data_IF_374292574304
#
_entry.id   IF_374292574304
#
_cell.length_a   1.000
_cell.length_b   1.000
_cell.length_c   1.000
_cell.angle_alpha   90.00
_cell.angle_beta   90.00
_cell.angle_gamma   90.00
#
_symmetry.space_group_name_H-M   'P 1'
#
loop_
_entity.id
_entity.type
_entity.pdbx_description
1 polymer ?
#
# COMPACT_ATOMS: atom_id res chain seq x y z
N UNK A 1 29.89 28.26 -39.48
CA UNK A 1 28.30 27.93 -38.18
C UNK A 1 28.22 26.70 -38.35
N UNK A 2 28.48 25.36 -37.70
CA UNK A 2 27.83 24.58 -37.98
C UNK A 2 26.49 24.29 -37.10
N UNK A 3 25.90 23.83 -37.60
CA UNK A 3 24.32 23.39 -37.17
C UNK A 3 24.68 21.97 -35.92
N UNK A 4 24.12 22.42 -34.83
CA UNK A 4 24.04 21.04 -33.89
C UNK A 4 23.45 20.40 -34.69
N UNK A 5 23.41 19.15 -35.35
CA UNK A 5 22.55 18.06 -35.31
C UNK A 5 22.55 17.45 -34.28
N UNK A 6 20.74 17.62 -33.78
CA UNK A 6 20.34 16.84 -32.41
C UNK A 6 20.48 15.26 -32.91
N UNK A 7 21.28 14.84 -32.25
CA UNK A 7 21.73 13.27 -32.20
C UNK A 7 20.10 12.52 -31.46
N UNK A 8 19.00 12.39 -32.16
CA UNK A 8 18.25 11.43 -31.73
C UNK A 8 18.62 10.46 -31.00
N UNK A 9 18.24 9.84 -30.36
CA UNK A 9 18.99 8.78 -29.57
C UNK A 9 18.04 7.53 -29.99
N UNK A 10 18.65 6.61 -30.87
CA UNK A 10 17.84 5.52 -31.76
C UNK A 10 17.64 4.58 -30.65
N UNK A 11 18.17 4.43 -29.77
CA UNK A 11 17.80 3.51 -28.71
C UNK A 11 16.10 3.81 -28.01
N UNK A 12 15.78 4.81 -27.59
CA UNK A 12 14.29 5.42 -27.31
C UNK A 12 13.56 4.56 -28.65
N UNK A 13 13.78 5.03 -29.56
CA UNK A 13 12.72 4.35 -31.02
C UNK A 13 12.54 3.24 -30.97
N UNK A 14 14.06 2.29 -30.78
CA UNK A 14 13.64 0.99 -30.30
C UNK A 14 13.62 0.29 -29.31
N UNK A 15 13.38 0.82 -28.07
CA UNK A 15 13.06 0.51 -27.20
C UNK A 15 11.18 0.81 -27.24
N UNK A 16 10.65 1.53 -27.65
CA UNK A 16 8.94 1.96 -28.18
C UNK A 16 8.76 0.87 -29.04
N UNK A 17 10.07 0.19 -30.20
CA UNK A 17 8.92 -1.10 -31.01
C UNK A 17 9.28 -2.50 -30.44
N UNK A 18 10.16 -2.20 -29.32
CA UNK A 18 9.74 -3.96 -28.32
C UNK A 18 8.14 -4.14 -28.18
N UNK A 19 8.15 -5.40 -28.41
CA UNK A 19 6.18 -5.69 -27.85
C UNK A 19 6.87 -5.79 -26.26
N UNK A 20 5.56 -5.89 -25.68
CA UNK A 20 5.10 -5.51 -24.21
C UNK A 20 5.78 -6.35 -23.66
N UNK A 21 5.89 -8.35 -24.17
CA UNK A 21 6.19 -8.89 -23.05
C UNK A 21 8.00 -9.09 -23.11
N UNK A 22 8.46 -8.46 -24.05
CA UNK A 22 10.03 -8.14 -24.54
C UNK A 22 10.44 -6.94 -23.29
N UNK A 23 9.52 -6.19 -23.27
CA UNK A 23 9.99 -5.19 -22.29
C UNK A 23 9.65 -5.71 -20.45
N UNK A 24 8.60 -6.13 -20.31
CA UNK A 24 8.35 -6.82 -19.29
C UNK A 24 9.28 -7.55 -18.84
N UNK A 25 10.06 -8.96 -19.98
CA UNK A 25 10.99 -9.04 -19.16
C UNK A 25 12.23 -8.82 -18.76
N UNK A 26 12.60 -7.87 -19.68
CA UNK A 26 13.71 -6.75 -19.68
C UNK A 26 13.13 -6.28 -18.34
N UNK A 27 12.56 -5.54 -18.00
CA UNK A 27 12.43 -4.82 -16.62
C UNK A 27 12.29 -5.78 -15.85
N UNK A 28 12.06 -7.10 -15.40
CA UNK A 28 12.49 -8.11 -14.58
C UNK A 28 13.43 -8.36 -14.47
N UNK A 29 14.80 -8.93 -15.58
CA UNK A 29 15.56 -9.08 -15.40
C UNK A 29 16.62 -7.97 -15.20
N UNK A 30 16.12 -6.55 -14.86
CA UNK A 30 17.22 -5.33 -14.28
C UNK A 30 16.63 -5.31 -13.30
N UNK A 31 15.58 -5.58 -12.79
CA UNK A 31 15.02 -5.50 -11.69
C UNK A 31 14.39 -6.49 -10.83
N UNK A 32 15.30 -7.45 -10.46
CA UNK A 32 14.88 -9.13 -10.02
C UNK A 32 14.16 -9.22 -8.60
N UNK A 33 14.45 -8.19 -7.37
CA UNK A 33 14.28 -7.80 -7.16
C UNK A 33 12.34 -7.30 -6.36
N UNK A 34 12.07 -6.63 -7.73
CA UNK A 34 11.19 -5.62 -7.90
C UNK A 34 10.18 -7.22 -8.24
N UNK A 35 10.93 -7.81 -9.28
CA UNK A 35 9.98 -8.73 -9.55
C UNK A 35 9.15 -10.28 -9.18
N UNK A 36 10.45 -10.21 -8.28
CA UNK A 36 9.84 -10.99 -6.67
C UNK A 36 8.98 -10.72 -6.32
N UNK A 37 9.08 -9.17 -5.54
CA UNK A 37 8.14 -8.07 -4.84
C UNK A 37 6.51 -8.51 -5.75
N UNK A 38 7.04 -7.93 -7.03
CA UNK A 38 5.50 -8.42 -7.85
C UNK A 38 4.76 -9.57 -7.86
N UNK A 39 5.93 -10.91 -8.44
CA UNK A 39 5.27 -12.35 -7.78
C UNK A 39 4.70 -12.77 -6.69
N UNK A 40 5.08 -12.27 -5.21
CA UNK A 40 4.41 -12.09 -4.03
C UNK A 40 2.92 -11.30 -3.80
N UNK A 41 2.91 -9.78 -4.82
CA UNK A 41 1.56 -9.43 -4.29
C UNK A 41 0.71 -10.15 -5.86
N UNK A 42 0.83 -10.84 -6.75
CA UNK A 42 0.40 -11.36 -7.95
C UNK A 42 -0.51 -12.62 -6.81
N UNK A 43 0.76 -13.27 -6.28
CA UNK A 43 0.37 -14.69 -5.41
C UNK A 43 -0.68 -14.55 -4.57
N UNK A 44 -0.70 -13.13 -3.77
CA UNK A 44 -1.52 -12.54 -2.92
C UNK A 44 -2.77 -12.44 -3.41
N UNK A 45 -2.55 -11.74 -4.41
CA UNK A 45 -4.26 -11.28 -4.77
C UNK A 45 -4.82 -12.15 -5.67
N UNK A 46 -4.20 -13.16 -5.89
CA UNK A 46 -4.33 -14.31 -6.48
C UNK A 46 -5.02 -15.36 -5.72
N UNK A 47 -4.82 -15.72 -4.33
CA UNK A 47 -4.82 -16.52 -3.43
C UNK A 47 -6.73 -15.55 -2.91
N UNK A 48 -6.65 -14.25 -2.72
CA UNK A 48 -7.72 -13.08 -2.67
C UNK A 48 -8.84 -13.25 -2.98
N UNK A 49 -8.48 -13.73 -4.37
CA UNK A 49 -9.85 -13.63 -5.72
C UNK A 49 -10.01 -14.78 -5.62
N UNK A 50 -9.51 -16.18 -5.59
CA UNK A 50 -10.02 -17.76 -5.86
C UNK A 50 -10.23 -18.44 -4.27
N UNK A 51 -10.31 -17.01 -3.13
CA UNK A 51 -10.13 -17.96 -2.16
C UNK A 51 -11.08 -19.12 -1.27
N UNK A 52 -12.36 -18.90 -2.63
CA UNK A 52 -13.47 -19.61 -2.20
C UNK A 52 -13.32 -21.21 -2.76
N UNK A 53 -12.28 -21.17 -4.04
CA UNK A 53 -12.04 -22.39 -4.95
C UNK A 53 -10.92 -23.51 -4.08
N UNK A 54 -9.60 -22.22 -3.65
CA UNK A 54 -8.14 -22.89 -3.07
C UNK A 54 -8.30 -23.14 -1.63
N UNK A 55 -9.78 -22.59 -1.30
CA UNK A 55 -10.15 -22.91 0.73
C UNK A 55 -10.76 -24.28 0.65
N UNK A 56 -10.31 -25.38 1.65
CA UNK A 56 -10.87 -26.64 1.92
C UNK A 56 -11.21 -26.83 2.43
N UNK A 57 -11.65 -25.93 3.36
CA UNK A 57 -12.66 -25.37 4.37
C UNK A 57 -13.19 -24.38 4.65
N UNK A 58 -14.64 -24.15 5.74
CA UNK A 58 -15.09 -23.01 6.02
C UNK A 58 -13.95 -22.02 6.91
N UNK A 59 -13.74 -20.62 6.35
CA UNK A 59 -13.07 -20.20 7.08
C UNK A 59 -13.42 -19.69 8.99
N UNK A 60 -14.84 -19.83 9.16
CA UNK A 60 -15.64 -19.37 10.37
C UNK A 60 -16.29 -20.58 10.90
N UNK A 61 -15.97 -21.42 10.15
CA UNK A 61 -16.53 -22.58 11.01
C UNK A 61 -15.56 -23.69 12.54
N UNK A 62 -16.11 -23.52 13.18
CA UNK A 62 -15.91 -23.91 14.67
C UNK A 62 -15.73 -25.49 14.90
N UNK A 63 -14.55 -26.09 14.70
CA UNK A 63 -14.30 -27.59 14.85
C UNK A 63 -13.48 -28.12 15.96
N UNK A 64 -14.37 -27.96 17.23
CA UNK A 64 -13.76 -28.07 18.65
C UNK A 64 -12.64 -29.46 18.53
N UNK A 65 -13.22 -30.72 18.13
CA UNK A 65 -12.74 -32.01 18.03
C UNK A 65 -11.42 -31.90 17.74
N UNK A 66 -11.29 -30.56 16.64
CA UNK A 66 -9.84 -30.37 16.20
C UNK A 66 -9.02 -29.85 16.60
N UNK A 67 -9.27 -29.47 17.67
CA UNK A 67 -8.99 -27.75 18.22
C UNK A 67 -7.09 -28.20 18.40
N UNK A 68 -6.30 -27.04 17.62
CA UNK A 68 -4.47 -27.31 18.29
C UNK A 68 -3.54 -28.64 17.40
N UNK A 69 -4.33 -28.98 16.35
CA UNK A 69 -3.80 -29.93 15.71
C UNK A 69 -2.82 -29.41 14.83
N UNK A 70 -1.96 -30.66 15.15
CA UNK A 70 -1.04 -30.33 14.37
C UNK A 70 -0.66 -30.41 12.95
N UNK A 71 0.37 -29.89 11.78
CA UNK A 71 -0.25 -29.78 10.27
C UNK A 71 -0.20 -31.35 9.64
N UNK A 72 -1.52 -31.67 8.99
CA UNK A 72 -1.24 -32.87 8.62
C UNK A 72 -1.72 -32.82 7.65
N UNK A 73 -2.07 -34.05 6.96
CA UNK A 73 -2.76 -34.48 5.44
C UNK A 73 -3.63 -33.79 4.89
N UNK A 74 -4.88 -33.47 6.26
CA UNK A 74 -6.26 -33.04 6.13
C UNK A 74 -6.26 -31.40 6.90
N UNK A 75 -4.91 -30.98 7.72
CA UNK A 75 -5.13 -29.61 7.81
C UNK A 75 -3.26 -29.41 7.76
N UNK A 76 -3.34 -28.44 6.31
CA UNK A 76 -2.04 -28.91 5.83
C UNK A 76 -0.75 -27.50 7.03
N UNK A 77 -1.94 -26.48 6.98
CA UNK A 77 -0.99 -25.54 8.41
C UNK A 77 -1.50 -25.88 9.64
N UNK A 78 -2.55 -26.98 10.08
CA UNK A 78 -2.48 -27.62 11.08
C UNK A 78 -4.08 -26.07 11.74
N UNK A 79 -4.46 -26.03 12.98
CA UNK A 79 -5.76 -25.88 13.50
C UNK A 79 -5.47 -24.74 14.14
N UNK A 80 -6.32 -24.14 14.47
CA UNK A 80 -6.21 -22.73 15.44
C UNK A 80 -6.77 -23.60 16.91
N UNK A 81 -7.16 -22.63 18.21
CA UNK A 81 -7.96 -22.53 19.09
C UNK A 81 -9.36 -23.22 18.73
N UNK A 82 -9.65 -22.83 18.24
CA UNK A 82 -11.50 -23.60 17.81
C UNK A 82 -11.39 -24.41 16.66
N UNK A 83 -10.30 -25.25 16.77
CA UNK A 83 -10.42 -25.68 15.73
C UNK A 83 -10.39 -25.81 13.84
N UNK A 84 -10.27 -24.36 13.48
CA UNK A 84 -10.63 -24.12 12.09
C UNK A 84 -8.87 -24.12 11.50
N UNK A 85 -9.11 -24.29 10.05
CA UNK A 85 -8.07 -24.65 9.45
C UNK A 85 -7.21 -23.35 9.19
N UNK A 86 -5.80 -23.37 9.40
CA UNK A 86 -5.26 -21.78 9.48
C UNK A 86 -5.06 -22.00 7.83
N UNK A 87 -4.97 -22.88 7.13
CA UNK A 87 -4.39 -22.56 5.47
C UNK A 87 -5.54 -21.58 5.10
N UNK A 88 -7.13 -22.27 5.20
CA UNK A 88 -8.51 -21.90 4.83
C UNK A 88 -8.34 -20.14 5.20
N UNK A 89 -7.87 -20.09 6.59
CA UNK A 89 -8.62 -18.29 7.00
C UNK A 89 -6.44 -17.82 6.51
N UNK A 90 -5.66 -18.17 6.29
CA UNK A 90 -4.85 -17.30 5.83
C UNK A 90 -5.11 -17.05 4.32
N UNK A 91 -5.68 -18.07 3.47
CA UNK A 91 -6.25 -17.71 2.36
C UNK A 91 -7.32 -16.13 2.45
N UNK A 92 -8.21 -16.35 3.05
CA UNK A 92 -9.05 -15.76 3.60
C UNK A 92 -8.49 -14.20 3.64
N UNK A 93 -7.82 -14.43 5.00
CA UNK A 93 -7.17 -13.18 5.48
C UNK A 93 -6.63 -12.28 4.42
N UNK A 94 -5.91 -12.91 3.71
CA UNK A 94 -5.74 -11.73 2.00
C UNK A 94 -6.76 -11.50 1.79
N UNK A 95 -7.88 -11.76 1.24
CA UNK A 95 -8.79 -10.32 1.08
C UNK A 95 -9.38 -9.52 1.66
N UNK A 96 -9.15 -9.54 3.02
CA UNK A 96 -9.12 -8.63 4.47
C UNK A 96 -7.76 -7.51 4.46
N UNK A 97 -6.51 -8.14 4.24
CA UNK A 97 -5.71 -7.50 4.69
C UNK A 97 -5.33 -6.38 2.87
N UNK A 98 -5.87 -6.97 2.15
CA UNK A 98 -5.56 -6.50 0.63
C UNK A 98 -6.90 -5.42 0.82
N UNK A 99 -8.00 -5.53 1.05
CA UNK A 99 -9.10 -4.37 1.15
C UNK A 99 -9.27 -3.58 2.03
N UNK A 100 -8.43 -3.66 3.17
CA UNK A 100 -8.49 -2.58 4.01
C UNK A 100 -6.98 -2.19 3.69
N UNK A 101 -5.88 -2.47 2.93
CA UNK A 101 -4.56 -2.40 2.64
C UNK A 101 -4.67 -0.88 1.56
N UNK A 102 -5.59 -1.53 0.52
CA UNK A 102 -5.76 -0.61 -0.77
C UNK A 102 -6.78 0.86 -0.08
N UNK A 103 -7.75 -0.02 0.06
CA UNK A 103 -9.19 0.76 0.83
C UNK A 103 -8.79 2.69 1.83
N UNK A 104 -7.30 2.27 2.53
CA UNK A 104 -6.52 2.90 3.46
C UNK A 104 -5.64 3.69 2.59
N UNK A 105 -4.85 2.95 1.52
CA UNK A 105 -3.59 3.81 1.06
C UNK A 105 -4.38 4.92 -0.27
N UNK A 106 -5.39 4.04 -1.00
CA UNK A 106 -6.41 4.95 -2.39
C UNK A 106 -6.73 6.25 -1.21
N UNK A 107 -7.67 6.10 -0.34
CA UNK A 107 -8.49 7.12 0.13
C UNK A 107 -6.99 8.02 0.81
N UNK A 108 -6.17 7.73 1.52
CA UNK A 108 -4.99 8.48 2.18
C UNK A 108 -4.18 9.16 1.14
N UNK A 109 -3.66 8.67 0.13
CA UNK A 109 -2.94 9.13 -0.82
C UNK A 109 -3.83 10.07 -1.37
N UNK A 110 -4.63 9.42 -2.39
CA UNK A 110 -5.61 10.76 -2.88
C UNK A 110 -6.17 11.87 -2.14
N UNK A 111 -6.71 12.46 -0.57
CA UNK A 111 -6.38 12.50 0.11
C UNK A 111 -5.33 13.67 -0.07
N UNK A 112 -4.34 12.85 0.84
CA UNK A 112 -3.08 14.00 0.09
C UNK A 112 -2.34 14.38 -1.19
N UNK A 113 -2.69 14.21 -2.19
CA UNK A 113 -2.71 14.57 -3.32
C UNK A 113 -3.55 15.83 -3.48
N UNK A 114 -4.68 15.94 -3.17
CA UNK A 114 -5.58 17.04 -3.07
C UNK A 114 -5.04 17.87 -2.44
N UNK A 115 -4.64 17.81 -1.19
CA UNK A 115 -4.02 18.73 -0.24
C UNK A 115 -2.88 19.10 -0.77
N UNK A 116 -1.92 18.52 -1.23
CA UNK A 116 -0.41 18.54 -0.95
C UNK A 116 -0.73 19.93 -2.87
N UNK A 117 -1.53 19.24 -3.43
CA UNK A 117 -1.20 20.21 -5.00
C UNK A 117 -2.32 21.30 -4.61
N UNK A 118 -3.23 21.38 -3.80
CA UNK A 118 -4.01 22.93 -3.40
C UNK A 118 -3.19 23.64 -2.63
N UNK A 119 -2.51 23.02 -1.42
CA UNK A 119 -1.46 23.96 -0.74
C UNK A 119 -0.40 24.60 -1.66
N UNK A 120 0.18 23.50 -2.56
CA UNK A 120 1.53 24.60 -3.61
C UNK A 120 0.66 24.79 -4.74
N UNK A 121 -0.34 24.83 -4.88
CA UNK A 121 -0.88 26.12 -6.07
C UNK A 121 -1.45 26.87 -5.62
N UNK A 122 -2.29 27.36 -4.50
CA UNK A 122 -2.78 28.68 -3.93
C UNK A 122 -1.80 29.34 -3.29
N UNK A 123 -1.13 28.31 -2.16
CA UNK A 123 0.45 29.16 -1.46
C UNK A 123 -0.30 29.92 -0.25
N UNK A 124 0.91 31.17 -0.45
CA UNK A 124 0.42 32.13 0.93
C UNK A 124 -0.06 31.38 2.03
N UNK A 125 -1.34 31.99 3.04
CA UNK A 125 -2.04 32.05 4.26
C UNK A 125 -2.14 30.71 4.22
N UNK A 126 -2.98 30.10 3.06
CA UNK A 126 -3.53 28.95 3.14
C UNK A 126 -2.63 27.59 2.87
N UNK A 127 -1.35 27.72 2.34
CA UNK A 127 -0.16 26.82 2.23
C UNK A 127 0.45 26.39 3.58
N UNK A 128 0.53 27.85 4.60
CA UNK A 128 1.06 28.12 5.60
C UNK A 128 0.08 27.38 6.82
N UNK A 129 -1.33 27.35 6.84
CA UNK A 129 -2.24 26.60 7.96
C UNK A 129 -2.45 25.41 7.43
N UNK A 130 -2.50 24.75 6.51
CA UNK A 130 -2.16 23.34 5.93
C UNK A 130 -0.95 22.99 6.57
N UNK A 131 0.30 23.42 6.17
CA UNK A 131 1.51 22.47 6.54
C UNK A 131 1.29 22.55 8.06
N UNK A 132 0.48 23.78 8.58
CA UNK A 132 0.87 23.50 10.28
C UNK A 132 0.44 22.41 10.64
N UNK A 133 -1.03 21.99 10.39
CA UNK A 133 -1.84 21.22 10.29
C UNK A 133 -1.00 19.81 10.00
N UNK A 134 -0.43 19.93 9.18
CA UNK A 134 0.02 18.81 8.33
C UNK A 134 1.46 18.62 9.64
N UNK A 135 2.08 19.44 10.07
CA UNK A 135 3.44 19.09 11.13
C UNK A 135 2.59 18.91 12.22
N UNK A 136 1.63 18.99 12.29
CA UNK A 136 1.09 18.17 13.71
C UNK A 136 0.63 16.77 14.03
N UNK A 137 0.04 16.92 12.57
CA UNK A 137 -0.18 15.04 12.33
C UNK A 137 0.98 14.37 12.14
N UNK A 138 2.21 14.90 11.25
CA UNK A 138 2.98 13.88 11.32
C UNK A 138 4.08 13.72 12.51
N UNK A 139 3.48 15.32 13.17
CA UNK A 139 4.58 14.59 14.87
C UNK A 139 4.27 13.60 15.72
N UNK A 140 3.01 12.95 15.27
CA UNK A 140 2.89 11.76 16.51
C UNK A 140 3.74 10.27 15.94
N UNK A 141 4.08 9.52 16.31
CA UNK A 141 4.09 8.38 15.58
C UNK A 141 3.04 7.43 15.19
N UNK A 142 3.01 7.23 13.74
CA UNK A 142 1.80 6.79 13.01
C UNK A 142 1.15 5.60 13.87
N UNK A 143 1.55 5.03 14.50
CA UNK A 143 0.62 3.86 15.37
C UNK A 143 -0.01 3.97 16.28
N UNK A 144 0.73 5.28 16.94
CA UNK A 144 -0.03 5.83 18.53
C UNK A 144 -1.33 6.46 17.37
N UNK A 145 -1.41 7.35 16.51
CA UNK A 145 -2.28 7.97 16.17
C UNK A 145 -3.75 7.32 15.61
N UNK A 146 -2.95 5.63 14.90
CA UNK A 146 -3.91 4.70 14.29
C UNK A 146 -4.76 4.06 15.79
N UNK A 147 -4.01 4.09 16.70
CA UNK A 147 -4.82 3.28 18.11
C UNK A 147 -5.78 4.61 18.34
N UNK A 148 -5.29 5.59 18.68
CA UNK A 148 -5.87 6.56 19.66
C UNK A 148 -7.21 7.08 18.84
N UNK A 149 -7.68 6.86 17.09
CA UNK A 149 -8.83 6.72 16.32
C UNK A 149 -9.47 5.85 16.65
N UNK A 150 -8.52 4.56 16.70
CA UNK A 150 -10.10 3.03 16.92
C UNK A 150 -10.60 3.04 18.41
N UNK A 151 -9.46 3.65 19.46
CA UNK A 151 -10.17 3.67 20.61
C UNK A 151 -11.26 4.62 20.83
N UNK A 152 -11.16 5.81 19.71
CA UNK A 152 -12.30 6.31 20.30
C UNK A 152 -13.89 6.24 19.62
N UNK A 153 -13.04 5.46 17.99
CA UNK A 153 -14.20 4.88 16.74
C UNK A 153 -14.76 3.02 17.73
N UNK A 154 -13.90 2.89 18.56
CA UNK A 154 -14.29 1.15 18.45
C UNK A 154 -13.82 0.58 17.25
N UNK A 155 -13.47 -0.95 17.81
CA UNK A 155 -12.89 -1.72 16.57
C UNK A 155 -13.83 -2.15 15.76
N UNK A 156 -12.78 -2.71 14.59
CA UNK A 156 -14.01 -3.03 13.27
C UNK A 156 -13.61 -2.15 12.11
N UNK A 157 -13.55 -3.29 10.93
CA UNK A 157 -12.85 -3.29 9.95
C UNK A 157 -13.01 -1.83 9.29
N UNK A 158 -14.18 -0.99 9.32
CA UNK A 158 -14.46 0.41 8.79
C UNK A 158 -13.42 1.56 9.33
N UNK A 159 -13.56 1.22 10.43
CA UNK A 159 -12.95 2.21 11.99
C UNK A 159 -11.49 2.25 11.68
N UNK A 160 -10.84 0.88 11.58
CA UNK A 160 -9.30 0.79 11.15
C UNK A 160 -9.31 1.29 9.80
N UNK A 161 -10.00 1.68 8.76
CA UNK A 161 -9.61 2.21 7.34
C UNK A 161 -9.88 3.66 7.81
N UNK A 162 -10.51 4.11 8.32
CA UNK A 162 -10.13 5.35 8.97
C UNK A 162 -8.94 5.48 9.47
N UNK A 163 -8.63 5.04 10.43
CA UNK A 163 -7.53 4.53 11.98
C UNK A 163 -6.45 5.16 10.75
N UNK A 164 -6.05 4.27 9.65
CA UNK A 164 -4.45 3.90 9.08
C UNK A 164 -4.82 5.26 7.89
N UNK A 165 -5.96 5.62 7.28
CA UNK A 165 -6.13 7.02 6.67
C UNK A 165 -5.77 8.42 7.13
N UNK A 166 -6.38 8.44 8.06
CA UNK A 166 -5.95 9.38 8.50
C UNK A 166 -4.77 9.81 8.82
N UNK A 167 -3.63 9.53 9.78
CA UNK A 167 -1.81 9.82 9.21
C UNK A 167 -1.53 9.55 7.41
N UNK A 168 -2.24 8.98 6.97
CA UNK A 168 -1.08 8.71 5.11
C UNK A 168 -1.71 10.29 4.58
N UNK A 169 -2.54 10.95 4.94
CA UNK A 169 -3.10 12.27 3.94
C UNK A 169 -1.82 13.02 4.55
N UNK A 170 -1.45 13.42 5.96
CA UNK A 170 -0.66 14.04 6.11
C UNK A 170 0.67 14.15 5.04
N UNK A 171 1.04 12.73 5.29
CA UNK A 171 2.52 11.95 4.78
C UNK A 171 2.35 12.26 3.56
N UNK A 172 1.33 11.87 2.51
CA UNK A 172 1.28 12.30 1.09
C UNK A 172 1.03 13.34 0.50
N UNK A 173 0.32 14.58 0.96
CA UNK A 173 0.33 15.59 1.32
C UNK A 173 1.94 16.73 1.42
N UNK A 174 2.32 15.98 1.97
CA UNK A 174 4.06 17.01 2.38
C UNK A 174 4.62 16.47 1.06
N UNK A 175 4.88 15.07 0.82
CA UNK A 175 5.66 14.54 -0.53
C UNK A 175 4.90 15.29 -1.49
N UNK A 176 4.19 15.28 -2.28
CA UNK A 176 3.05 16.21 -3.12
C UNK A 176 3.62 17.43 -3.31
N UNK A 177 3.13 18.35 -1.98
CA UNK A 177 3.27 19.50 -2.02
C UNK A 177 4.81 19.79 -2.81
N UNK A 178 5.77 18.78 -2.30
CA UNK A 178 7.19 19.74 -3.02
C UNK A 178 7.00 19.54 -3.97
N UNK A 179 6.94 18.49 -4.48
CA UNK A 179 7.18 18.48 -6.30
C UNK A 179 6.13 19.28 -6.89
N UNK A 180 4.86 19.65 -6.38
CA UNK A 180 3.92 20.80 -6.94
C UNK A 180 4.26 21.45 -6.73
N UNK A 181 5.03 22.19 -5.70
CA UNK A 181 6.19 24.03 -5.88
C UNK A 181 7.29 23.63 -6.83
N UNK A 182 7.79 22.91 -7.18
CA UNK A 182 8.50 23.00 -8.52
C UNK A 182 8.09 23.16 -9.91
N UNK A 183 6.30 22.52 -9.73
CA UNK A 183 5.81 22.17 -11.01
C UNK A 183 5.23 23.95 -11.66
N UNK A 184 4.92 24.00 -10.18
CA UNK A 184 4.15 25.34 -10.28
C UNK A 184 4.99 26.61 -11.00
N UNK A 185 6.38 26.45 -10.65
CA UNK A 185 7.10 27.81 -11.01
C UNK A 185 7.46 27.46 -12.37
N UNK A 186 7.27 26.32 -12.98
CA UNK A 186 7.96 26.03 -14.61
C UNK A 186 6.57 26.88 -15.46
N UNK A 187 7.31 27.26 -16.64
CA UNK A 187 6.55 28.98 -17.40
C UNK A 187 5.37 28.69 -18.13
N UNK A 188 5.03 27.13 -18.63
CA UNK A 188 3.68 26.33 -19.05
C UNK A 188 2.69 26.99 -17.92
N UNK A 189 2.47 26.83 -16.58
CA UNK A 189 1.71 27.17 -15.67
C UNK A 189 1.44 28.46 -15.61
N UNK A 190 2.25 29.32 -15.73
CA UNK A 190 2.05 31.11 -15.72
C UNK A 190 1.22 31.01 -17.25
N UNK A 191 2.02 30.51 -18.61
CA UNK A 191 1.19 30.96 -19.86
C UNK A 191 -0.27 30.44 -19.59
N UNK A 192 -0.66 29.06 -18.83
CA UNK A 192 -2.03 28.86 -18.54
C UNK A 192 -2.70 29.91 -18.20
N UNK A 193 -1.99 30.47 -16.71
CA UNK A 193 -2.25 31.60 -16.22
C UNK A 193 -2.76 32.72 -17.16
N UNK A 194 -2.18 33.22 -17.78
CA UNK A 194 -1.75 34.31 -18.68
C UNK A 194 -3.41 34.40 -19.62
N UNK A 195 -2.94 33.02 -20.22
CA UNK A 195 -4.38 32.85 -21.30
C UNK A 195 -5.85 32.44 -20.61
N UNK A 196 -6.02 32.95 -19.32
CA UNK A 196 -7.34 32.53 -18.44
C UNK A 196 -7.98 31.68 -18.12
N UNK A 197 -7.02 30.44 -17.84
CA UNK A 197 -7.47 29.45 -17.35
C UNK A 197 -7.87 29.17 -16.20
N UNK A 198 -9.14 28.38 -15.32
CA UNK A 198 -9.46 28.38 -14.38
C UNK A 198 -8.68 27.77 -13.16
N UNK A 199 -8.46 28.12 -12.42
CA UNK A 199 -7.51 27.01 -11.14
C UNK A 199 -7.88 26.02 -11.54
N UNK A 200 -9.21 25.37 -11.25
CA UNK A 200 -9.71 24.16 -11.59
C UNK A 200 -8.31 23.43 -12.94
N UNK A 201 -9.01 23.88 -13.76
CA UNK A 201 -8.36 23.42 -15.12
C UNK A 201 -6.35 23.24 -14.63
N UNK A 202 -5.97 24.13 -14.52
CA UNK A 202 -4.71 24.54 -14.05
C UNK A 202 -4.43 23.67 -13.46
N UNK A 203 -4.80 22.94 -12.20
CA UNK A 203 -4.43 22.31 -11.26
C UNK A 203 -5.25 20.63 -12.25
N UNK A 204 -6.07 20.41 -12.28
CA UNK A 204 -6.54 19.23 -12.73
C UNK A 204 -5.63 18.59 -14.20
N UNK A 205 -5.21 19.42 -15.02
CA UNK A 205 -4.43 19.36 -16.36
C UNK A 205 -3.45 19.48 -16.46
N UNK A 206 -2.78 20.69 -15.60
CA UNK A 206 -1.37 20.79 -15.78
C UNK A 206 -0.60 20.41 -14.56
N UNK A 207 -0.92 20.29 -13.62
CA UNK A 207 -0.23 20.44 -12.07
C UNK A 207 -0.30 18.67 -11.46
N UNK A 208 -1.51 18.40 -11.43
CA UNK A 208 -2.09 16.66 -11.09
C UNK A 208 -1.23 15.98 -11.78
N UNK A 209 -1.25 15.65 -13.50
CA UNK A 209 -0.68 14.71 -13.95
C UNK A 209 0.61 14.85 -13.78
N UNK A 210 1.69 15.81 -13.43
CA UNK A 210 2.83 16.11 -13.08
C UNK A 210 3.49 15.37 -12.20
N UNK A 211 2.73 14.99 -10.80
CA UNK A 211 3.15 14.59 -9.56
C UNK A 211 2.10 13.03 -9.52
N UNK A 212 1.65 12.70 -10.94
CA UNK A 212 1.08 11.41 -10.12
C UNK A 212 2.57 10.26 -10.05
N UNK A 213 3.75 10.47 -10.23
CA UNK A 213 4.84 9.55 -10.23
C UNK A 213 5.33 9.59 -8.45
N UNK A 214 5.45 10.89 -8.04
CA UNK A 214 5.48 10.77 -6.08
C UNK A 214 4.03 9.86 -5.79
N UNK A 215 3.08 10.21 -6.16
CA UNK A 215 1.54 9.93 -5.59
C UNK A 215 1.65 8.46 -6.08
N UNK A 216 2.17 8.20 -7.03
CA UNK A 216 1.73 5.97 -7.30
C UNK A 216 2.59 5.77 -6.44
N UNK A 217 4.31 6.54 -6.00
CA UNK A 217 5.53 5.45 -5.27
C UNK A 217 4.58 5.90 -3.76
N UNK A 218 4.39 6.77 -3.18
CA UNK A 218 3.28 7.06 -1.86
C UNK A 218 2.24 5.96 -2.26
N UNK A 219 1.03 5.54 -2.95
CA UNK A 219 0.32 4.90 -2.42
C UNK A 219 1.01 3.21 -2.55
N UNK A 220 1.80 2.81 -3.42
CA UNK A 220 2.09 1.37 -3.25
C UNK A 220 2.92 1.24 -1.74
N UNK A 221 3.62 2.37 -1.51
CA UNK A 221 4.27 2.20 -0.32
C UNK A 221 3.37 2.13 0.86
N UNK A 222 1.93 3.19 0.83
CA UNK A 222 1.05 3.02 1.90
C UNK A 222 0.39 1.84 2.20
N UNK A 223 0.44 0.62 0.43
CA UNK A 223 -0.43 -0.29 0.80
C UNK A 223 0.48 -1.22 1.97
N UNK A 224 1.56 -1.59 1.97
CA UNK A 224 2.44 -3.06 2.55
C UNK A 224 2.18 -2.21 4.27
N UNK A 225 2.36 -0.68 4.39
CA UNK A 225 2.59 -0.58 5.85
C UNK A 225 0.65 -0.47 6.14
N UNK A 226 0.23 -0.13 5.24
CA UNK A 226 -1.08 -0.80 5.95
C UNK A 226 -1.66 -1.83 6.23
N UNK A 227 -1.24 -2.86 5.40
CA UNK A 227 -1.25 -4.20 5.85
C UNK A 227 -0.54 -4.46 7.04
N UNK A 228 0.72 -3.58 7.43
CA UNK A 228 1.13 -3.80 8.72
C UNK A 228 0.35 -3.12 9.81
N UNK A 229 -0.03 -2.12 9.77
CA UNK A 229 -1.06 -1.35 10.51
C UNK A 229 -2.17 -2.49 10.92
N UNK A 230 -2.76 -2.18 9.66
CA UNK A 230 -4.01 -3.79 10.17
C UNK A 230 -3.66 -5.00 11.29
N UNK A 231 -2.66 -5.37 10.64
CA UNK A 231 -2.35 -6.87 11.48
C UNK A 231 -1.95 -6.18 12.87
N UNK A 232 -1.21 -4.95 13.37
CA UNK A 232 -0.88 -4.37 14.60
C UNK A 232 -2.19 -4.22 15.28
N UNK A 233 -3.38 -3.41 14.97
CA UNK A 233 -4.25 -3.06 15.40
C UNK A 233 -5.35 -4.81 15.71
N UNK A 234 -5.38 -5.37 15.07
CA UNK A 234 -5.81 -6.73 14.71
C UNK A 234 -5.04 -7.34 16.30
N UNK A 235 -4.03 -7.25 16.05
CA UNK A 235 -3.19 -8.34 17.36
C UNK A 235 -3.48 -7.57 18.59
N UNK A 236 -3.77 -6.23 18.37
CA UNK A 236 -4.04 -5.56 20.00
C UNK A 236 -5.52 -5.72 20.12
N UNK A 237 -6.36 -6.24 19.13
CA UNK A 237 -7.73 -6.49 19.62
C UNK A 237 -8.63 -5.37 18.88
N UNK A 238 -8.26 -4.44 18.37
CA UNK A 238 -8.61 -3.11 18.03
C UNK A 238 -8.59 -2.91 16.59
N UNK A 239 -8.61 -4.12 15.92
CA UNK A 239 -8.57 -4.24 14.36
C UNK A 239 -10.19 -4.91 14.02
N UNK A 240 -9.66 -5.86 13.24
CA UNK A 240 -10.72 -7.03 12.47
C UNK A 240 -11.54 -7.80 13.95
N UNK A 241 -12.99 -8.13 13.80
CA UNK A 241 -13.43 -8.45 14.50
C UNK A 241 -13.30 -10.25 14.48
N UNK A 242 -13.52 -11.13 15.55
CA UNK A 242 -13.92 -12.53 15.16
C UNK A 242 -15.27 -12.64 14.70
N UNK A 243 -15.94 -13.28 13.65
CA UNK A 243 -14.80 -14.59 13.12
C UNK A 243 -13.93 -14.26 11.76
N UNK A 244 -14.30 -13.28 11.64
CA UNK A 244 -13.60 -12.93 10.24
C UNK A 244 -12.09 -13.09 10.03
N UNK A 245 -11.48 -13.89 9.16
CA UNK A 245 -9.88 -14.22 8.89
C UNK A 245 -9.30 -12.69 9.22
N UNK A 246 -8.26 -12.66 9.54
CA UNK A 246 -7.27 -11.56 9.74
C UNK A 246 -5.97 -12.05 10.49
N UNK A 247 -5.16 -11.39 9.20
CA UNK A 247 -3.79 -12.37 10.11
C UNK A 247 -3.31 -11.87 11.65
N UNK A 248 -3.50 -10.70 11.60
CA UNK A 248 -2.60 -10.10 13.49
C UNK A 248 -3.81 -10.59 14.32
N UNK A 249 -5.22 -10.98 14.07
CA UNK A 249 -5.82 -11.67 14.69
C UNK A 249 -5.54 -13.07 15.81
N UNK A 250 -5.21 -13.89 14.27
CA UNK A 250 -5.02 -15.11 14.28
C UNK A 250 -3.76 -14.89 15.12
N UNK A 251 -2.61 -14.03 14.57
CA UNK A 251 -1.08 -14.15 14.98
C UNK A 251 -1.14 -13.65 16.84
N UNK A 252 -2.83 -13.27 17.09
CA UNK A 252 -2.91 -12.77 18.72
C UNK A 252 -2.91 -14.38 19.50
N UNK A 253 -4.02 -14.69 18.97
CA UNK A 253 -4.63 -15.81 19.31
C UNK A 253 -3.26 -16.99 19.75
N UNK A 254 -2.55 -17.34 18.73
CA UNK A 254 -1.10 -18.29 19.00
C UNK A 254 -0.07 -17.80 19.81
N UNK A 255 0.16 -16.74 19.51
CA UNK A 255 1.71 -15.72 20.43
C UNK A 255 1.15 -16.29 21.72
N UNK A 256 -0.18 -15.43 22.56
CA UNK A 256 -0.14 -15.55 23.60
C UNK A 256 -0.32 -16.47 24.34
N UNK A 257 -0.87 -17.41 23.92
CA UNK A 257 -1.24 -18.69 24.96
C UNK A 257 -0.52 -20.09 24.22
N UNK A 258 -0.23 -20.35 22.41
CA UNK A 258 -0.26 -21.70 22.19
C UNK A 258 1.35 -21.58 21.51
N UNK A 259 2.41 -20.77 21.74
CA UNK A 259 3.57 -20.55 21.42
C UNK A 259 4.59 -21.34 21.30
N UNK A 260 4.51 -22.26 22.84
CA UNK A 260 4.92 -23.52 23.00
C UNK A 260 4.05 -24.92 22.41
N UNK A 261 3.57 -24.75 22.68
CA UNK A 261 2.49 -26.29 22.38
C UNK A 261 1.85 -26.16 20.76
N UNK A 262 1.71 -25.22 19.90
CA UNK A 262 1.15 -24.92 18.40
C UNK A 262 1.88 -24.13 17.60
N UNK A 263 3.18 -24.23 18.00
CA UNK A 263 3.89 -22.63 17.12
C UNK A 263 3.62 -22.10 15.60
N UNK A 264 2.60 -23.28 15.15
CA UNK A 264 2.09 -23.01 13.45
C UNK A 264 0.89 -22.01 13.66
N UNK A 265 0.04 -22.11 14.62
CA UNK A 265 -0.67 -21.37 14.49
C UNK A 265 -0.66 -19.40 14.41
N UNK A 266 1.29 -19.35 15.12
CA UNK A 266 1.56 -17.72 14.96
C UNK A 266 2.41 -17.62 13.60
N UNK A 267 3.60 -19.10 13.42
CA UNK A 267 4.55 -18.92 12.63
C UNK A 267 3.49 -18.50 11.30
N UNK A 268 2.61 -18.76 10.63
CA UNK A 268 1.96 -18.86 9.38
C UNK A 268 1.73 -17.72 9.22
N UNK A 269 0.40 -16.91 10.02
CA UNK A 269 -0.12 -15.93 10.25
C UNK A 269 1.39 -15.10 10.33
N UNK A 270 2.04 -15.02 10.80
CA UNK A 270 3.64 -14.33 10.89
C UNK A 270 4.05 -14.20 9.25
N UNK A 271 4.38 -14.95 8.95
CA UNK A 271 5.06 -15.12 7.48
C UNK A 271 4.32 -14.62 6.37
N UNK A 272 2.75 -14.80 6.57
CA UNK A 272 2.16 -14.27 5.79
C UNK A 272 1.89 -12.86 6.01
N UNK A 273 1.62 -12.17 7.15
CA UNK A 273 2.35 -10.84 7.11
C UNK A 273 3.77 -10.19 6.41
N UNK A 274 4.47 -10.89 6.95
CA UNK A 274 5.71 -10.59 6.45
C UNK A 274 6.00 -10.53 4.99
N UNK A 275 5.76 -11.72 4.26
CA UNK A 275 6.03 -12.24 2.81
C UNK A 275 4.86 -10.35 2.19
N UNK A 276 3.82 -10.29 2.75
CA UNK A 276 2.67 -9.25 2.28
C UNK A 276 3.53 -8.14 2.62
N UNK A 277 3.87 -8.02 3.58
CA UNK A 277 4.69 -6.30 3.72
C UNK A 277 5.74 -6.05 2.90
N UNK A 278 6.87 -7.31 2.67
CA UNK A 278 8.41 -7.61 1.83
C UNK A 278 7.32 -7.04 0.39
N UNK A 279 6.95 -7.94 0.27
CA UNK A 279 6.32 -8.19 -1.64
C UNK A 279 5.61 -6.75 -1.94
N UNK A 280 5.08 -5.79 -1.30
CA UNK A 280 4.44 -4.86 -1.58
C UNK A 280 5.81 -3.52 -1.10
N UNK A 281 6.45 -3.62 -0.38
CA UNK A 281 7.58 -2.72 -0.26
C UNK A 281 8.94 -3.05 -1.57
N UNK A 282 9.19 -4.43 -2.08
CA UNK A 282 9.71 -4.44 -3.09
C UNK A 282 9.29 -4.25 -4.46
N UNK A 283 8.20 -4.36 -4.55
CA UNK A 283 7.13 -4.06 -5.67
C UNK A 283 7.08 -2.49 -5.81
N UNK A 284 7.34 -1.82 -4.70
CA UNK A 284 7.00 -0.04 -4.53
C UNK A 284 8.62 0.23 -5.30
N UNK A 285 9.31 0.04 -4.51
CA UNK A 285 10.48 0.57 -5.03
C UNK A 285 11.08 0.03 -6.33
N UNK A 286 10.55 -0.90 -6.57
CA UNK A 286 10.74 -1.48 -8.31
C UNK A 286 10.12 -0.03 -8.67
N UNK A 287 8.96 0.50 -8.67
CA UNK A 287 7.89 0.97 -9.28
C UNK A 287 8.40 2.96 -9.43
N UNK A 288 9.19 2.78 -8.17
CA UNK A 288 9.81 4.39 -7.78
C UNK A 288 10.72 4.21 -8.80
N UNK A 289 11.78 2.92 -9.10
CA UNK A 289 13.07 3.31 -9.82
C UNK A 289 12.48 3.28 -11.44
N UNK A 290 11.39 2.55 -12.02
CA UNK A 290 10.87 2.89 -12.97
C UNK A 290 10.53 4.52 -12.91
N UNK A 291 9.65 5.00 -12.37
CA UNK A 291 9.23 6.30 -12.33
C UNK A 291 9.62 7.34 -12.50
N UNK A 292 10.96 7.27 -11.36
CA UNK A 292 12.31 8.69 -11.53
C UNK A 292 12.84 8.88 -12.53
N UNK A 293 12.64 10.16 -13.63
CA UNK A 293 13.20 10.42 -14.66
C UNK A 293 14.88 10.43 -14.40
N UNK A 294 15.29 10.64 -13.06
CA UNK A 294 16.35 10.87 -12.52
C UNK A 294 17.49 9.86 -13.19
N UNK A 295 16.70 8.66 -12.53
CA UNK A 295 17.68 7.55 -13.37
C UNK A 295 17.39 7.16 -14.52
N UNK A 296 17.01 7.41 -15.25
CA UNK A 296 16.48 7.36 -17.00
C UNK A 296 18.20 7.91 -17.72
N UNK A 297 18.97 8.57 -16.99
CA UNK A 297 19.88 9.32 -17.35
C UNK A 297 21.43 8.80 -17.71
N UNK A 298 21.04 7.54 -16.84
CA UNK A 298 22.72 6.72 -16.15
C UNK A 298 22.35 5.66 -17.13
#
# INVERSE_FOLDING_TARGET
MATPQAFVDTSELDALRKPFRARFWELCRKQPLGAAGGAIVLLMIFAAVFANVLSPHDPEANALAHMLEAPSGEFWMGTDEFGRDILTRIIYGSRTALFIGFTAAIIGATGGLILGVASAYFGGIFDLVVQRIVDVFIAFPLIIMALAVVATLGPGTENVIIAITIPFIPQCARVVRSSALAIREIPYVDAARALGYSNARIILRHMAPNVMAPYLIMLTAFVGQAILLEAVLSYLGMGVQDPTPAWGLMLKGGAEEFLESAPWVSIFPGLSISLAVFGFNLFGDALRDVLDPRLRSR
#
